data_IF_506305040003
#
_entry.id   IF_506305040003
#
_cell.length_a   1.000
_cell.length_b   1.000
_cell.length_c   1.000
_cell.angle_alpha   90.00
_cell.angle_beta   90.00
_cell.angle_gamma   90.00
#
_symmetry.space_group_name_H-M   'P 1'
#
loop_
_entity.id
_entity.type
_entity.pdbx_description
1 polymer ?
#
# COMPACT_ATOMS: atom_id res chain seq x y z
N UNK A 1 2.35 14.62 17.22
CA UNK A 1 1.26 15.77 16.06
C UNK A 1 0.31 14.90 15.36
N UNK A 2 -0.74 16.01 15.48
CA UNK A 2 -2.06 15.27 14.88
C UNK A 2 -2.55 16.45 13.79
N UNK A 3 -3.05 15.20 12.54
CA UNK A 3 -3.34 15.91 11.22
C UNK A 3 -4.88 15.69 11.19
N UNK A 4 -5.46 16.31 10.72
CA UNK A 4 -6.61 16.77 10.02
C UNK A 4 -6.40 17.21 8.60
N UNK A 5 -6.93 16.20 7.77
CA UNK A 5 -7.42 16.36 6.58
C UNK A 5 -8.98 16.47 5.98
N UNK A 6 -9.21 17.29 5.27
CA UNK A 6 -10.50 17.04 4.76
C UNK A 6 -11.00 17.23 3.48
N UNK A 7 -11.28 16.21 2.58
CA UNK A 7 -11.98 16.02 1.27
C UNK A 7 -13.03 16.02 1.08
N UNK A 8 -13.45 16.97 -0.30
CA UNK A 8 -14.98 16.88 -0.88
C UNK A 8 -15.34 16.03 -1.64
N UNK A 9 -14.01 14.80 -1.90
CA UNK A 9 -14.70 13.79 -2.68
C UNK A 9 -15.41 12.93 -1.93
N UNK A 10 -15.36 12.59 -0.96
CA UNK A 10 -16.00 11.88 0.12
C UNK A 10 -17.57 12.43 0.80
N UNK A 11 -18.50 11.47 1.18
CA UNK A 11 -20.15 12.12 1.40
C UNK A 11 -19.66 13.00 2.57
N UNK A 12 -21.17 13.79 2.90
CA UNK A 12 -21.07 14.14 4.42
C UNK A 12 -21.23 13.38 5.72
N UNK A 13 -20.57 13.78 6.57
CA UNK A 13 -19.62 13.16 7.60
C UNK A 13 -18.98 12.52 7.66
N UNK A 14 -18.11 12.20 6.63
CA UNK A 14 -16.96 10.95 6.47
C UNK A 14 -15.68 11.61 5.78
N UNK A 15 -15.88 13.11 6.05
CA UNK A 15 -15.05 14.19 4.43
C UNK A 15 -13.82 14.39 5.40
N UNK A 16 -13.94 14.19 6.49
CA UNK A 16 -12.73 14.74 7.59
C UNK A 16 -11.87 13.25 8.18
N UNK A 17 -10.66 13.24 7.59
CA UNK A 17 -9.62 12.08 8.09
C UNK A 17 -9.03 12.83 9.34
N UNK A 18 -8.57 11.92 10.01
CA UNK A 18 -8.01 12.30 11.51
C UNK A 18 -6.37 11.39 11.68
N UNK A 19 -5.17 11.88 11.72
CA UNK A 19 -4.21 11.10 11.19
C UNK A 19 -3.09 11.46 12.46
N UNK A 20 -3.02 10.86 13.85
CA UNK A 20 -1.96 11.03 14.73
C UNK A 20 -0.73 10.12 14.54
N UNK A 21 0.37 10.89 14.99
CA UNK A 21 1.63 10.46 14.92
C UNK A 21 2.51 11.11 16.08
N UNK A 22 3.36 10.28 16.55
CA UNK A 22 4.53 10.03 17.75
C UNK A 22 5.78 9.53 17.91
N UNK A 23 6.49 10.53 18.13
CA UNK A 23 8.12 9.71 18.28
C UNK A 23 8.44 9.67 19.60
N UNK A 24 9.17 9.20 19.75
CA UNK A 24 10.56 8.57 21.02
C UNK A 24 11.93 8.08 20.59
N UNK A 25 12.77 9.14 20.96
CA UNK A 25 14.21 8.92 20.91
C UNK A 25 15.15 8.74 22.42
N UNK A 26 15.64 7.75 22.27
CA UNK A 26 16.91 7.67 23.65
C UNK A 26 18.10 7.46 23.13
N UNK A 27 18.61 8.57 23.65
CA UNK A 27 20.13 8.92 23.31
C UNK A 27 20.92 7.97 24.26
N UNK A 28 20.98 6.51 24.49
CA UNK A 28 21.58 6.03 25.64
C UNK A 28 23.19 5.87 25.71
N UNK A 29 23.76 6.16 24.50
CA UNK A 29 25.00 6.19 24.70
C UNK A 29 25.69 7.52 25.21
N UNK A 30 24.56 8.35 25.71
CA UNK A 30 24.99 9.92 26.66
C UNK A 30 24.72 9.15 28.13
N UNK A 31 24.39 8.46 29.03
CA UNK A 31 23.95 8.28 29.80
C UNK A 31 24.85 7.75 30.67
N UNK A 32 25.02 8.60 31.88
CA UNK A 32 26.76 8.00 32.63
C UNK A 32 27.15 6.29 32.52
N UNK A 33 26.36 5.81 32.91
CA UNK A 33 26.34 4.46 33.14
C UNK A 33 26.92 4.30 31.97
N UNK A 34 26.49 4.01 30.55
CA UNK A 34 27.04 4.00 29.26
C UNK A 34 28.38 4.29 28.88
N UNK A 35 27.95 5.82 29.37
CA UNK A 35 29.39 6.43 28.88
C UNK A 35 30.70 6.42 29.69
N UNK A 36 30.63 5.86 30.37
CA UNK A 36 31.57 5.74 31.41
C UNK A 36 32.22 4.12 31.81
N UNK A 37 31.48 3.12 30.97
CA UNK A 37 31.82 1.87 31.11
C UNK A 37 32.26 1.15 29.17
N UNK A 38 31.48 1.91 28.47
CA UNK A 38 31.83 2.07 26.82
C UNK A 38 32.07 2.67 26.37
N UNK A 39 33.55 3.22 26.15
CA UNK A 39 34.05 4.00 25.80
C UNK A 39 33.97 3.82 24.18
N UNK A 40 34.28 3.10 23.53
CA UNK A 40 34.08 2.52 22.13
C UNK A 40 32.59 2.63 21.40
N UNK A 41 31.78 2.96 22.12
CA UNK A 41 30.70 3.48 21.66
C UNK A 41 30.33 4.97 21.78
N UNK A 42 30.75 5.09 20.19
CA UNK A 42 30.52 7.04 20.20
C UNK A 42 29.21 7.87 20.02
N UNK A 43 28.56 7.01 19.46
CA UNK A 43 27.12 6.93 19.30
C UNK A 43 25.80 5.74 19.91
N UNK A 44 24.80 5.80 20.70
CA UNK A 44 23.89 4.82 20.51
C UNK A 44 22.46 5.86 21.00
N UNK A 45 21.55 5.58 19.65
CA UNK A 45 20.37 5.86 19.72
C UNK A 45 19.19 4.76 19.40
N UNK A 46 18.09 4.67 20.51
CA UNK A 46 17.07 4.06 20.34
C UNK A 46 16.05 4.72 19.66
N UNK A 47 15.18 4.80 18.59
CA UNK A 47 13.99 5.39 18.04
C UNK A 47 13.05 4.42 18.03
N UNK A 48 11.87 4.84 18.39
CA UNK A 48 10.75 3.94 18.07
C UNK A 48 9.40 5.44 17.48
N UNK A 49 8.89 4.75 16.55
CA UNK A 49 7.83 5.37 15.82
C UNK A 49 6.68 5.16 15.96
N UNK A 50 5.43 5.53 15.62
CA UNK A 50 4.03 5.35 15.28
C UNK A 50 3.35 6.61 14.09
N UNK A 51 2.93 6.60 13.20
CA UNK A 51 2.18 7.53 12.74
C UNK A 51 1.02 6.46 12.14
N UNK A 52 -0.15 7.85 11.58
CA UNK A 52 -0.91 6.81 10.73
C UNK A 52 -1.02 8.23 9.36
N UNK A 53 -0.79 7.74 8.02
CA UNK A 53 -1.60 8.63 7.02
C UNK A 53 -2.62 7.76 6.22
N UNK A 54 -3.51 8.66 5.72
CA UNK A 54 -4.82 8.83 4.86
C UNK A 54 -4.38 8.82 3.15
N UNK A 55 -5.10 8.17 2.23
CA UNK A 55 -5.22 8.52 1.08
C UNK A 55 -6.40 8.82 0.50
N UNK A 56 -7.04 9.57 -0.31
CA UNK A 56 -7.98 9.94 -0.92
C UNK A 56 -8.00 9.65 -2.57
N UNK A 57 -7.23 8.72 -2.88
CA UNK A 57 -7.37 8.96 -4.54
C UNK A 57 -8.32 7.97 -4.80
N UNK A 58 -9.61 8.79 -4.81
CA UNK A 58 -11.04 8.55 -5.75
C UNK A 58 -11.62 9.21 -6.78
N UNK A 59 -11.89 8.67 -7.74
CA UNK A 59 -12.29 9.80 -8.69
C UNK A 59 -13.25 10.57 -7.99
N UNK A 60 -13.81 11.35 -8.92
CA UNK A 60 -14.49 13.13 -8.02
C UNK A 60 -15.87 12.42 -8.28
N UNK A 61 -16.44 12.68 -6.92
CA UNK A 61 -17.96 12.08 -6.30
C UNK A 61 -18.36 10.65 -6.33
N UNK A 62 -17.10 10.01 -6.67
CA UNK A 62 -17.56 8.41 -6.51
C UNK A 62 -18.74 7.61 -5.99
N UNK A 63 -18.31 8.18 -4.38
CA UNK A 63 -19.49 7.71 -3.59
C UNK A 63 -21.58 8.17 -4.05
N UNK A 64 -21.31 8.99 -5.63
CA UNK A 64 -22.35 9.17 -6.05
C UNK A 64 -22.76 7.99 -7.32
N UNK A 65 -24.57 7.97 -7.33
CA UNK A 65 -24.73 7.37 -8.39
C UNK A 65 -24.15 7.57 -9.68
N UNK A 66 -23.59 7.68 -10.81
CA UNK A 66 -23.24 8.24 -11.91
C UNK A 66 -24.12 8.40 -13.24
N UNK A 67 -24.92 8.89 -13.85
CA UNK A 67 -25.47 9.03 -15.02
C UNK A 67 -24.72 8.63 -16.22
N UNK A 68 -24.89 7.97 -17.42
CA UNK A 68 -24.47 8.37 -18.43
C UNK A 68 -25.62 8.29 -19.42
N UNK A 69 -25.44 8.60 -21.05
CA UNK A 69 -25.72 8.93 -21.76
C UNK A 69 -24.99 8.44 -22.89
N UNK A 70 -25.68 7.94 -23.91
CA UNK A 70 -24.94 7.86 -25.10
C UNK A 70 -26.18 7.58 -26.38
N UNK A 71 -25.49 8.19 -27.25
CA UNK A 71 -26.32 8.69 -28.40
C UNK A 71 -26.85 7.59 -29.37
N UNK A 72 -25.70 6.22 -29.09
CA UNK A 72 -26.11 5.67 -29.88
C UNK A 72 -26.92 4.07 -29.38
N UNK A 73 -26.71 3.98 -27.96
CA UNK A 73 -26.79 2.65 -27.09
C UNK A 73 -27.85 2.57 -26.40
N UNK A 74 -28.09 4.35 -25.58
CA UNK A 74 -29.20 4.83 -24.60
C UNK A 74 -30.38 5.01 -25.27
N UNK A 75 -30.89 5.25 -26.46
CA UNK A 75 -32.05 6.01 -26.63
C UNK A 75 -33.10 4.88 -26.84
N UNK A 76 -34.49 6.11 -26.38
CA UNK A 76 -36.04 5.05 -26.16
C UNK A 76 -36.54 6.24 -27.52
N UNK A 77 -37.96 5.41 -27.83
CA UNK A 77 -38.72 6.19 -28.66
C UNK A 77 -39.83 6.66 -28.04
N UNK A 78 -40.00 8.40 -28.83
CA UNK A 78 -40.85 9.20 -27.68
C UNK A 78 -41.01 10.24 -28.70
N UNK A 79 -42.78 10.21 -29.13
CA UNK A 79 -44.01 10.70 -30.02
C UNK A 79 -43.14 10.75 -32.02
N UNK A 80 -42.55 9.00 -31.67
CA UNK A 80 -42.13 8.91 -32.99
C UNK A 80 -40.36 9.17 -33.61
N UNK A 81 -40.27 9.84 -32.45
CA UNK A 81 -38.49 9.77 -32.24
C UNK A 81 -37.47 9.04 -31.56
N UNK A 82 -36.27 9.03 -31.59
CA UNK A 82 -35.42 8.82 -30.85
C UNK A 82 -34.86 9.71 -29.83
N UNK A 83 -35.30 9.46 -28.34
CA UNK A 83 -34.16 10.40 -27.74
C UNK A 83 -33.37 9.77 -26.82
N UNK A 84 -32.34 11.02 -26.65
CA UNK A 84 -31.35 9.97 -25.46
C UNK A 84 -31.65 9.62 -24.36
N UNK A 85 -31.38 8.41 -23.89
CA UNK A 85 -31.68 8.23 -22.38
C UNK A 85 -30.62 8.17 -21.32
N UNK A 86 -30.77 7.88 -20.46
CA UNK A 86 -30.09 7.80 -19.01
C UNK A 86 -29.92 6.46 -18.49
N UNK A 87 -29.01 6.05 -18.45
CA UNK A 87 -28.54 4.85 -17.07
C UNK A 87 -27.92 5.33 -16.35
N UNK A 88 -27.87 4.57 -14.98
CA UNK A 88 -26.72 4.20 -14.16
C UNK A 88 -25.54 3.61 -14.55
N UNK A 89 -24.15 4.16 -14.45
CA UNK A 89 -23.05 3.94 -14.56
C UNK A 89 -22.08 3.52 -13.63
N UNK A 90 -22.67 3.75 -12.38
CA UNK A 90 -22.16 3.11 -11.19
C UNK A 90 -23.00 3.21 -10.09
N UNK A 91 -22.92 2.36 -8.79
CA UNK A 91 -23.22 2.03 -7.71
C UNK A 91 -22.80 3.27 -7.01
N UNK A 92 -24.17 3.98 -6.07
CA UNK A 92 -23.93 5.10 -4.79
C UNK A 92 -23.24 4.16 -4.29
N UNK A 93 -22.43 4.86 -2.91
CA UNK A 93 -21.74 3.96 -2.09
C UNK A 93 -21.53 5.42 -0.87
N UNK A 94 -22.35 6.01 0.28
CA UNK A 94 -22.10 6.98 0.32
C UNK A 94 -21.11 6.35 1.71
N UNK A 95 -20.80 5.04 2.09
CA UNK A 95 -20.21 4.74 3.17
C UNK A 95 -18.33 4.68 2.53
N UNK A 96 -17.72 5.16 1.45
CA UNK A 96 -16.84 5.51 1.20
C UNK A 96 -15.90 6.02 2.27
N UNK A 97 -14.99 6.16 2.68
CA UNK A 97 -13.95 6.86 3.37
C UNK A 97 -12.52 6.89 2.86
N UNK A 98 -11.56 7.56 3.63
CA UNK A 98 -10.10 7.36 3.42
C UNK A 98 -9.48 5.81 3.69
N UNK A 99 -8.53 5.59 2.64
CA UNK A 99 -7.88 4.64 3.12
C UNK A 99 -7.03 5.22 4.08
N UNK A 100 -6.27 4.14 5.33
CA UNK A 100 -5.37 4.67 6.14
C UNK A 100 -4.19 3.62 6.46
N UNK A 101 -3.32 4.46 6.16
CA UNK A 101 -1.82 3.62 6.26
C UNK A 101 -1.20 4.18 7.69
N UNK A 102 -1.18 2.80 8.70
CA UNK A 102 -0.17 2.73 10.12
C UNK A 102 0.75 2.14 9.49
N UNK A 103 1.65 2.97 10.30
CA UNK A 103 3.20 3.02 10.33
C UNK A 103 3.73 2.87 11.46
N UNK A 104 4.73 1.63 12.48
CA UNK A 104 5.04 1.69 13.37
C UNK A 104 6.64 1.10 12.70
N UNK A 105 7.78 2.41 13.51
CA UNK A 105 9.20 1.95 13.08
C UNK A 105 10.09 1.79 14.31
N UNK A 106 10.66 1.02 14.25
CA UNK A 106 11.72 1.01 15.44
C UNK A 106 13.30 0.69 15.26
N UNK A 107 14.51 1.48 15.55
CA UNK A 107 15.76 2.33 14.96
C UNK A 107 16.35 1.96 15.94
N UNK A 108 17.26 2.04 15.51
CA UNK A 108 19.21 1.54 15.95
C UNK A 108 20.02 2.22 15.70
N UNK A 109 20.50 3.29 16.17
CA UNK A 109 21.90 3.90 15.88
C UNK A 109 23.00 3.77 16.49
N UNK A 110 23.78 2.70 16.07
CA UNK A 110 25.22 2.50 16.66
C UNK A 110 26.26 3.48 15.85
N UNK A 111 27.24 4.50 16.59
CA UNK A 111 28.05 4.79 16.26
C UNK A 111 29.45 4.09 17.14
N UNK A 112 30.89 3.58 16.13
CA UNK A 112 31.74 3.28 17.17
C UNK A 112 33.22 3.89 16.75
N UNK A 113 34.62 3.40 17.50
CA UNK A 113 35.71 4.34 16.99
C UNK A 113 35.59 5.66 16.75
N UNK A 114 34.93 6.62 17.64
CA UNK A 114 34.68 7.99 17.42
C UNK A 114 34.07 8.69 16.25
N UNK A 115 33.18 7.65 15.88
CA UNK A 115 32.38 7.82 14.46
C UNK A 115 32.93 7.17 13.47
N UNK A 116 33.99 6.58 13.17
CA UNK A 116 34.40 6.05 12.28
C UNK A 116 33.69 4.88 11.32
N UNK A 117 32.64 4.19 12.18
CA UNK A 117 31.95 3.25 12.35
C UNK A 117 30.42 3.63 12.68
N UNK A 118 29.64 3.60 11.55
CA UNK A 118 28.42 4.06 11.84
C UNK A 118 26.95 2.99 11.37
N UNK A 119 26.77 2.26 11.78
CA UNK A 119 24.93 1.32 11.62
C UNK A 119 23.92 1.82 12.51
N UNK A 120 23.43 1.84 11.36
CA UNK A 120 21.59 2.14 11.80
C UNK A 120 20.80 0.76 10.93
N UNK A 121 19.86 0.45 11.80
CA UNK A 121 18.84 -0.65 11.81
C UNK A 121 17.49 -0.28 12.09
N UNK A 122 16.77 -0.32 10.95
CA UNK A 122 14.77 0.33 11.11
C UNK A 122 14.44 -1.09 10.65
N UNK A 123 13.33 -1.33 12.18
CA UNK A 123 12.58 -2.48 11.38
C UNK A 123 11.05 -1.76 11.51
N UNK A 124 10.35 -2.00 10.77
CA UNK A 124 9.27 -1.40 10.50
C UNK A 124 8.08 -2.40 10.24
N UNK A 125 6.77 -2.09 10.80
CA UNK A 125 5.40 -2.71 10.38
C UNK A 125 4.00 -1.38 9.61
N UNK A 126 4.00 -1.64 8.10
CA UNK A 126 3.52 -0.68 7.75
C UNK A 126 2.00 -1.58 7.22
N UNK A 127 0.72 -1.03 7.83
CA UNK A 127 -0.01 -2.00 7.60
C UNK A 127 -1.05 -0.78 6.95
N UNK A 128 -1.94 -0.88 5.65
CA UNK A 128 -2.56 -0.12 4.54
C UNK A 128 -4.57 -1.02 4.76
N UNK A 129 -5.43 -0.33 5.52
CA UNK A 129 -6.39 -0.74 5.62
C UNK A 129 -7.48 0.33 4.99
N UNK A 130 -8.89 -0.36 4.66
CA UNK A 130 -9.87 0.25 3.86
C UNK A 130 -9.43 0.45 2.45
N UNK A 131 -8.63 0.01 2.08
CA UNK A 131 -8.12 -0.04 0.75
C UNK A 131 -9.38 0.64 -0.50
N UNK A 132 -9.16 1.56 -1.34
CA UNK A 132 -9.85 2.22 -2.07
C UNK A 132 -9.58 0.97 -3.46
N UNK A 133 -10.53 0.24 -3.59
CA UNK A 133 -10.35 -0.78 -4.48
C UNK A 133 -12.06 -1.24 -5.80
N UNK A 134 -11.59 -1.39 -6.53
CA UNK A 134 -12.86 -1.62 -7.68
C UNK A 134 -13.50 -2.85 -7.41
N UNK A 135 -14.35 -3.22 -6.49
CA UNK A 135 -14.39 -5.08 -6.06
C UNK A 135 -16.05 -5.32 -6.99
N UNK A 136 -15.49 -6.65 -7.30
CA UNK A 136 -16.56 -7.28 -7.95
C UNK A 136 -17.85 -7.29 -7.35
N UNK A 137 -18.86 -7.12 -7.35
CA UNK A 137 -20.40 -7.35 -6.48
C UNK A 137 -21.17 -8.19 -7.76
N UNK A 138 -22.39 -8.44 -6.53
CA UNK A 138 -22.91 -9.50 -7.41
C UNK A 138 -23.78 -8.64 -8.70
N UNK A 139 -23.82 -9.60 -9.57
CA UNK A 139 -24.62 -8.98 -10.79
C UNK A 139 -26.22 -8.73 -10.22
N UNK A 140 -26.86 -9.45 -9.17
CA UNK A 140 -28.21 -9.07 -8.64
C UNK A 140 -28.21 -7.23 -9.24
N UNK A 141 -26.80 -7.10 -8.20
CA UNK A 141 -27.52 -5.62 -8.32
C UNK A 141 -27.29 -4.39 -9.29
N UNK A 142 -27.35 -5.05 -10.59
CA UNK A 142 -27.11 -4.58 -11.88
C UNK A 142 -25.65 -3.79 -11.76
N UNK A 143 -24.86 -4.07 -11.60
CA UNK A 143 -23.54 -3.60 -11.24
C UNK A 143 -22.76 -5.18 -11.64
N UNK A 144 -21.40 -4.92 -12.25
CA UNK A 144 -20.61 -6.04 -12.50
C UNK A 144 -19.48 -5.27 -11.29
N UNK A 145 -19.28 -4.13 -10.94
CA UNK A 145 -18.10 -3.74 -9.82
C UNK A 145 -18.82 -2.54 -9.23
N UNK A 146 -17.87 -2.53 -8.12
CA UNK A 146 -18.08 -0.97 -7.25
C UNK A 146 -16.75 -0.37 -6.66
N UNK A 147 -16.90 0.57 -6.49
CA UNK A 147 -15.53 1.27 -6.00
C UNK A 147 -16.29 1.29 -3.82
N UNK A 148 -15.00 -0.05 -3.25
CA UNK A 148 -15.26 -0.01 -1.56
C UNK A 148 -13.96 0.25 -0.74
N UNK A 149 -14.26 0.29 -0.12
CA UNK A 149 -12.85 0.35 1.04
C UNK A 149 -12.68 -1.46 1.22
N UNK A 150 -12.49 -1.85 0.84
CA UNK A 150 -12.33 -3.44 0.90
C UNK A 150 -10.54 -3.79 0.83
N UNK A 151 -10.27 -4.74 1.68
CA UNK A 151 -8.76 -5.47 2.09
C UNK A 151 -7.96 -4.45 3.08
N UNK A 152 -6.88 -5.15 3.00
CA UNK A 152 -6.15 -5.15 4.23
C UNK A 152 -4.67 -5.14 3.44
N UNK A 153 -3.75 -4.67 3.68
CA UNK A 153 -2.16 -4.78 3.23
C UNK A 153 -1.25 -4.61 4.50
N UNK A 154 0.08 -5.74 4.55
CA UNK A 154 0.92 -5.35 5.40
C UNK A 154 2.13 -5.33 4.52
N UNK A 155 2.77 -4.51 4.96
CA UNK A 155 4.08 -4.79 4.48
C UNK A 155 5.58 -4.29 5.80
N UNK A 156 5.98 -5.48 6.02
CA UNK A 156 6.81 -5.73 7.20
C UNK A 156 8.44 -5.49 6.67
N UNK A 157 9.60 -5.21 7.62
CA UNK A 157 10.59 -5.17 6.83
C UNK A 157 12.01 -4.34 7.48
N UNK A 158 12.85 -5.51 7.31
CA UNK A 158 14.09 -4.75 8.24
C UNK A 158 15.36 -4.30 6.93
N UNK A 159 15.63 -2.75 7.69
CA UNK A 159 16.66 -2.19 6.72
C UNK A 159 17.85 -1.93 7.53
N UNK A 160 19.09 -2.20 6.86
CA UNK A 160 20.67 -1.78 7.28
C UNK A 160 21.10 -1.28 6.87
N UNK A 161 21.91 -0.28 7.16
CA UNK A 161 22.85 1.11 6.92
C UNK A 161 23.96 0.99 7.78
N UNK A 162 25.30 0.83 6.98
CA UNK A 162 26.61 0.38 7.56
C UNK A 162 27.72 1.77 6.65
N UNK A 163 27.76 1.76 7.59
CA UNK A 163 28.99 3.58 7.18
C UNK A 163 30.20 3.06 7.65
N UNK A 164 31.18 3.31 6.86
CA UNK A 164 32.45 3.40 7.13
C UNK A 164 33.62 4.21 6.87
N UNK A 165 34.55 4.94 7.78
CA UNK A 165 35.63 6.00 7.56
C UNK A 165 36.70 4.30 7.69
N UNK A 166 37.38 4.34 6.29
CA UNK A 166 38.55 3.18 6.58
C UNK A 166 39.76 3.74 6.43
N UNK A 167 39.83 4.89 5.64
CA UNK A 167 40.93 5.73 5.58
C UNK A 167 40.60 7.57 5.81
N UNK A 168 41.29 7.82 6.48
CA UNK A 168 41.26 9.36 6.64
C UNK A 168 42.54 9.89 7.22
N UNK A 169 43.07 10.38 6.17
CA UNK A 169 44.57 10.80 6.69
C UNK A 169 44.26 12.82 6.27
N UNK A 170 45.41 13.69 6.22
CA UNK A 170 45.55 14.86 5.84
C UNK A 170 45.28 15.33 4.65
N UNK A 171 45.50 14.40 3.41
CA UNK A 171 45.82 14.30 1.66
C UNK A 171 44.59 13.22 1.40
N UNK A 172 44.14 12.45 1.88
CA UNK A 172 43.00 11.17 1.44
C UNK A 172 42.43 10.44 2.84
N UNK A 173 41.15 10.55 1.94
CA UNK A 173 39.95 10.34 2.90
C UNK A 173 39.28 8.75 1.98
N UNK A 174 39.04 7.34 2.60
CA UNK A 174 38.19 6.57 1.62
C UNK A 174 36.90 6.39 2.85
N UNK A 175 35.95 6.62 2.53
CA UNK A 175 34.77 6.41 3.24
C UNK A 175 34.47 5.08 2.24
N UNK A 176 32.82 4.25 3.18
CA UNK A 176 32.25 3.04 2.34
C UNK A 176 31.04 3.15 2.84
N UNK A 177 30.03 2.82 1.91
CA UNK A 177 28.55 2.88 2.76
C UNK A 177 28.04 1.94 1.81
N UNK A 178 27.07 0.62 2.79
CA UNK A 178 26.59 -0.39 2.38
C UNK A 178 25.19 -0.48 3.12
N UNK A 179 24.11 -0.67 1.96
CA UNK A 179 22.71 -1.12 2.33
C UNK A 179 22.09 -2.02 2.25
N UNK A 180 21.22 -2.42 2.89
CA UNK A 180 20.76 -4.22 2.78
C UNK A 180 19.08 -3.62 3.28
N UNK A 181 17.81 -4.03 2.39
CA UNK A 181 16.27 -4.44 3.13
C UNK A 181 16.36 -5.44 2.50
N UNK A 182 15.43 -6.19 3.77
CA UNK A 182 14.63 -7.28 3.32
C UNK A 182 13.05 -6.84 3.68
N UNK A 183 11.84 -7.22 2.76
CA UNK A 183 10.98 -6.53 2.85
C UNK A 183 10.20 -7.53 2.36
N UNK A 184 8.72 -8.04 3.30
CA UNK A 184 7.86 -8.92 3.05
C UNK A 184 6.64 -8.01 2.98
N UNK A 185 5.84 -8.71 1.94
CA UNK A 185 4.34 -7.55 1.70
C UNK A 185 3.44 -9.05 1.81
N UNK A 186 2.06 -8.84 2.22
CA UNK A 186 1.38 -9.74 2.75
C UNK A 186 0.19 -8.84 2.65
N UNK A 187 -0.80 -9.70 1.51
CA UNK A 187 -2.38 -9.26 1.76
C UNK A 187 -2.94 -10.12 3.15
N UNK A 188 -3.57 -9.11 4.19
CA UNK A 188 -4.15 -9.38 5.21
C UNK A 188 -5.36 -9.82 5.20
N UNK A 189 -6.12 -9.09 4.26
CA UNK A 189 -7.82 -9.23 4.11
C UNK A 189 -8.25 -8.86 2.68
N UNK A 190 -9.31 -9.73 2.24
CA UNK A 190 -9.85 -8.92 0.84
C UNK A 190 -11.22 -9.07 0.75
N UNK A 191 -11.81 -8.22 -0.05
CA UNK A 191 -13.47 -8.09 0.28
C UNK A 191 -14.64 -9.10 0.75
N UNK A 192 -15.07 -8.98 1.39
CA UNK A 192 -15.84 -9.99 2.54
C UNK A 192 -15.91 -11.22 1.42
N UNK A 193 -15.50 -12.52 2.00
CA UNK A 193 -15.68 -13.78 1.61
C UNK A 193 -15.15 -14.33 0.16
N UNK A 194 -13.98 -13.09 -0.18
CA UNK A 194 -13.09 -13.73 -0.83
C UNK A 194 -11.96 -14.43 -0.61
N UNK A 195 -11.55 -15.15 -1.07
CA UNK A 195 -10.18 -16.20 -0.37
C UNK A 195 -9.33 -15.45 -1.54
N UNK A 196 -9.51 -15.25 -2.63
CA UNK A 196 -8.20 -14.50 -3.78
C UNK A 196 -9.01 -13.61 -4.49
N UNK A 197 -8.59 -12.49 -5.62
CA UNK A 197 -9.27 -11.85 -6.27
C UNK A 197 -8.03 -12.21 -7.48
N UNK A 198 -8.12 -12.16 -9.21
CA UNK A 198 -7.39 -12.16 -10.35
C UNK A 198 -8.15 -10.96 -11.02
N UNK A 199 -6.65 -10.58 -11.58
CA UNK A 199 -6.48 -9.38 -12.12
C UNK A 199 -5.96 -9.70 -14.11
N UNK A 200 -6.42 -9.37 -14.96
CA UNK A 200 -6.28 -9.49 -16.38
C UNK A 200 -5.45 -8.47 -16.48
N UNK A 201 -4.47 -8.90 -18.11
CA UNK A 201 -3.47 -8.45 -18.07
C UNK A 201 -4.50 -7.05 -19.37
N UNK A 202 -4.87 -6.34 -19.64
CA UNK A 202 -5.25 -5.25 -20.54
C UNK A 202 -4.85 -4.58 -21.33
N UNK A 203 -4.03 -5.35 -22.30
CA UNK A 203 -3.15 -4.54 -23.29
C UNK A 203 -3.58 -4.90 -24.98
N UNK A 204 -4.46 -6.55 -24.96
CA UNK A 204 -5.15 -6.29 -26.28
C UNK A 204 -6.42 -7.55 -25.71
N UNK A 205 -7.10 -6.92 -25.97
CA UNK A 205 -8.88 -7.63 -25.86
C UNK A 205 -8.54 -9.41 -26.08
N UNK A 206 -7.66 -9.70 -27.44
CA UNK A 206 -7.62 -11.01 -27.96
C UNK A 206 -6.69 -12.06 -26.79
N UNK A 207 -6.04 -11.59 -25.79
CA UNK A 207 -4.99 -12.04 -24.49
C UNK A 207 -5.83 -12.21 -23.65
N UNK A 208 -7.17 -11.22 -23.40
CA UNK A 208 -8.22 -10.82 -22.22
C UNK A 208 -8.89 -12.31 -21.60
N UNK A 209 -8.43 -13.31 -22.32
CA UNK A 209 -9.02 -14.08 -21.08
C UNK A 209 -8.61 -15.26 -20.29
N UNK A 210 -7.67 -15.19 -19.96
CA UNK A 210 -6.54 -15.51 -18.67
C UNK A 210 -6.58 -14.63 -17.91
N UNK A 211 -6.62 -14.44 -16.23
CA UNK A 211 -5.94 -13.72 -15.37
C UNK A 211 -4.54 -14.10 -15.58
N UNK A 212 -3.89 -12.78 -15.13
CA UNK A 212 -2.31 -12.99 -15.44
C UNK A 212 -1.39 -12.38 -14.02
N UNK A 213 -2.27 -12.26 -12.57
CA UNK A 213 -2.27 -11.93 -11.71
C UNK A 213 -3.14 -12.77 -10.54
N UNK A 214 -2.77 -13.27 -9.30
CA UNK A 214 -3.69 -13.50 -7.83
C UNK A 214 -3.25 -12.90 -6.87
N UNK A 215 -4.16 -12.49 -6.06
CA UNK A 215 -4.40 -11.60 -4.60
C UNK A 215 -4.68 -13.07 -4.11
N UNK A 216 -4.17 -13.34 -2.53
CA UNK A 216 -4.80 -14.23 -2.07
C UNK A 216 -4.35 -13.84 -0.87
N UNK A 217 -5.22 -14.18 0.39
CA UNK A 217 -4.65 -13.94 1.68
C UNK A 217 -3.78 -14.51 2.67
N UNK A 218 -2.90 -14.14 2.71
CA UNK A 218 -1.39 -14.83 3.45
C UNK A 218 -0.06 -14.72 2.73
N UNK A 219 -0.40 -14.20 1.02
CA UNK A 219 0.42 -13.72 0.23
C UNK A 219 0.61 -12.75 -0.32
N UNK A 220 1.97 -12.56 -1.11
CA UNK A 220 2.21 -11.35 -1.69
C UNK A 220 1.20 -10.72 -2.46
N UNK A 221 0.87 -9.59 -2.63
CA UNK A 221 0.39 -8.75 -3.13
C UNK A 221 0.31 -8.69 -5.22
N UNK A 222 1.70 -9.30 -5.66
CA UNK A 222 2.04 -9.31 -6.82
C UNK A 222 2.14 -10.77 -7.68
N UNK A 223 1.54 -11.26 -7.35
CA UNK A 223 1.58 -13.05 -7.30
C UNK A 223 1.09 -12.89 -8.45
N UNK A 224 1.94 -13.65 -9.89
CA UNK A 224 1.53 -13.75 -11.09
C UNK A 224 0.58 -15.06 -10.76
N UNK A 225 -0.56 -15.57 -11.97
CA UNK A 225 -0.72 -16.62 -11.87
C UNK A 225 -0.96 -17.34 -13.33
N UNK A 226 -1.06 -18.07 -13.92
CA UNK A 226 -1.69 -18.74 -15.22
C UNK A 226 -1.39 -20.33 -14.90
N UNK A 227 -1.54 -20.82 -16.39
CA UNK A 227 -1.31 -22.32 -16.15
C UNK A 227 -0.32 -22.94 -16.85
N UNK A 228 0.41 -24.40 -15.98
CA UNK A 228 1.37 -25.28 -15.37
C UNK A 228 1.20 -25.57 -17.10
N UNK A 229 2.68 -25.92 -17.48
CA UNK A 229 2.62 -26.40 -19.02
C UNK A 229 2.89 -28.00 -18.39
N UNK A 230 2.30 -29.15 -18.34
CA UNK A 230 1.94 -30.37 -17.79
C UNK A 230 2.60 -31.21 -18.75
N UNK A 231 3.05 -31.03 -19.86
CA UNK A 231 3.14 -32.10 -21.24
C UNK A 231 2.38 -31.82 -22.13
N UNK A 232 2.59 -32.62 -23.32
CA UNK A 232 1.73 -33.20 -24.32
C UNK A 232 0.45 -34.15 -24.12
N UNK A 233 -0.97 -34.03 -24.84
CA UNK A 233 -1.74 -35.22 -24.77
C UNK A 233 -0.66 -35.94 -25.39
N UNK A 234 -0.31 -37.40 -25.20
CA UNK A 234 -0.36 -38.83 -25.62
C UNK A 234 -1.78 -39.15 -26.36
N UNK A 235 -1.52 -39.37 -27.57
CA UNK A 235 -2.65 -40.02 -27.96
C UNK A 235 -2.37 -42.09 -27.41
N UNK A 236 -2.69 -42.99 -26.86
CA UNK A 236 -3.07 -44.14 -26.73
C UNK A 236 -3.84 -45.01 -27.86
N UNK A 237 -2.83 -45.12 -28.82
CA UNK A 237 -3.40 -45.74 -29.90
C UNK A 237 -4.14 -47.16 -29.31
#
# INVERSE_FOLDING_TARGET
TMRADGASYFARGIRWGYFPSGSLAWAFARESFIAENASWLSNGKLRFSYGQTGNNRIGNYDYMAHLITDDDLYKYPWNGQFVPGYVLSSMQNEKLKWETTEQLDLGLDLGFLDGRIYLNMDYYIKTTKDLLLDADISASSGFSSATLNVGKLRNSGLEITLETTNIKTKDFSWNSSFNIAFNKNEIIALNSGQPYMTSYISWDNKYNTTPAYIRKVGESAGNMYGFSFDGTYKYED
#
